data_IF_355059502896
#
_entry.id   IF_355059502896
#
_cell.length_a   1.000
_cell.length_b   1.000
_cell.length_c   1.000
_cell.angle_alpha   90.00
_cell.angle_beta   90.00
_cell.angle_gamma   90.00
#
_symmetry.space_group_name_H-M   'P 1'
#
loop_
_entity.id
_entity.type
_entity.pdbx_description
1 polymer ?
#
# COMPACT_ATOMS: atom_id res chain seq x y z
N UNK A 1 37.41 -34.18 -0.43
CA UNK A 1 36.98 -33.35 0.50
C UNK A 1 36.86 -31.88 -0.91
N UNK A 2 35.71 -31.69 -1.09
CA UNK A 2 34.61 -30.59 -1.99
C UNK A 2 34.36 -29.55 -1.06
N UNK A 3 34.57 -28.61 -1.10
CA UNK A 3 34.18 -27.82 0.22
C UNK A 3 32.45 -27.09 -1.30
N UNK A 4 31.09 -27.47 -0.37
CA UNK A 4 30.28 -26.67 -1.21
C UNK A 4 30.39 -25.41 -0.23
N UNK A 5 30.05 -24.25 -1.30
CA UNK A 5 29.94 -22.84 -1.02
C UNK A 5 28.57 -22.76 -1.23
N UNK A 6 28.44 -22.60 0.17
CA UNK A 6 26.71 -22.16 1.02
C UNK A 6 26.54 -20.49 -0.05
N UNK A 7 26.53 -20.11 -1.03
CA UNK A 7 25.95 -18.77 -1.35
C UNK A 7 24.05 -18.09 -0.64
N UNK A 8 24.68 -17.90 0.61
CA UNK A 8 23.53 -17.25 1.52
C UNK A 8 22.56 -15.91 0.13
N UNK A 9 21.74 -16.34 -0.41
CA UNK A 9 20.64 -15.78 -0.88
C UNK A 9 19.71 -14.64 0.05
N UNK A 10 20.26 -13.75 0.07
CA UNK A 10 19.29 -12.30 0.95
C UNK A 10 18.13 -12.41 0.41
N UNK A 11 16.72 -13.30 0.68
CA UNK A 11 16.06 -12.89 -0.21
C UNK A 11 15.26 -11.09 0.56
N UNK A 12 15.29 -10.07 -0.30
CA UNK A 12 14.75 -8.86 -0.29
C UNK A 12 13.43 -9.29 -0.83
N UNK A 13 12.42 -9.20 1.19
CA UNK A 13 11.17 -9.18 0.61
C UNK A 13 10.36 -8.01 0.53
N UNK A 14 9.77 -8.06 -0.54
CA UNK A 14 9.25 -6.64 -0.95
C UNK A 14 7.89 -6.49 0.03
N UNK A 15 8.05 -5.81 1.24
CA UNK A 15 6.35 -5.82 1.86
C UNK A 15 5.66 -4.66 1.28
N UNK A 16 5.16 -5.10 0.20
CA UNK A 16 3.58 -4.53 -0.85
C UNK A 16 2.34 -4.18 0.62
N UNK A 17 2.62 -3.18 1.36
CA UNK A 17 1.14 -2.28 1.95
C UNK A 17 0.69 -1.71 1.06
N UNK A 18 -0.36 -2.73 -0.21
CA UNK A 18 -1.55 -2.39 -0.55
C UNK A 18 -2.86 -1.46 0.29
N UNK A 19 -2.38 -0.47 0.63
CA UNK A 19 -3.74 1.01 1.10
C UNK A 19 -4.50 0.47 -0.02
N UNK A 20 -5.54 -0.35 0.37
CA UNK A 20 -6.88 -0.39 -0.16
C UNK A 20 -7.40 1.25 0.29
N UNK A 21 -7.61 1.83 -0.35
CA UNK A 21 -8.24 3.55 -0.44
C UNK A 21 -9.36 2.67 -0.40
N UNK A 22 -10.16 2.50 0.64
CA UNK A 22 -11.90 2.17 0.46
C UNK A 22 -12.20 3.56 0.76
N UNK A 23 -13.07 4.30 -0.28
CA UNK A 23 -13.77 5.95 -0.18
C UNK A 23 -14.53 4.97 1.38
N UNK A 24 -13.97 5.73 2.54
CA UNK A 24 -15.10 5.49 3.59
C UNK A 24 -15.86 6.74 3.82
N UNK A 25 -16.91 7.04 3.36
CA UNK A 25 -18.16 8.24 3.67
C UNK A 25 -18.03 7.92 5.48
N UNK A 26 -17.41 8.78 6.04
CA UNK A 26 -18.17 9.36 7.29
C UNK A 26 -18.79 8.71 8.41
N UNK A 27 -18.77 8.40 9.44
CA UNK A 27 -19.80 8.48 10.90
C UNK A 27 -18.60 8.99 11.79
N UNK A 28 -19.05 9.66 12.46
CA UNK A 28 -18.79 10.13 13.77
C UNK A 28 -19.33 8.91 14.94
N UNK A 29 -18.55 9.33 16.15
CA UNK A 29 -18.71 9.71 17.53
C UNK A 29 -17.18 9.04 18.68
N UNK A 30 -16.77 9.68 18.89
CA UNK A 30 -16.54 9.64 20.62
C UNK A 30 -16.16 8.63 21.21
N UNK A 31 -14.78 8.75 21.96
CA UNK A 31 -14.46 9.21 23.32
C UNK A 31 -13.11 8.31 23.85
N UNK A 32 -12.43 9.86 24.38
CA UNK A 32 -10.95 9.03 24.97
C UNK A 32 -11.29 8.39 26.97
N UNK A 33 -10.36 7.81 27.03
CA UNK A 33 -9.60 8.50 27.91
C UNK A 33 -7.97 7.77 27.69
N UNK A 34 -6.72 9.01 27.98
CA UNK A 34 -6.08 9.35 28.95
C UNK A 34 -5.26 8.05 29.71
N UNK A 35 -4.11 9.12 29.39
CA UNK A 35 -2.77 8.15 30.68
C UNK A 35 -2.26 6.94 30.53
N UNK A 36 -0.94 6.36 30.15
CA UNK A 36 -0.06 6.35 31.31
C UNK A 36 1.82 6.57 30.42
N UNK A 37 2.33 7.10 31.34
CA UNK A 37 3.69 7.57 31.71
C UNK A 37 5.10 6.32 31.11
N UNK A 38 5.69 6.96 30.67
CA UNK A 38 7.22 6.39 30.18
C UNK A 38 7.69 5.50 31.72
N UNK A 39 8.93 4.86 31.37
CA UNK A 39 10.59 5.34 31.33
C UNK A 39 11.32 5.31 30.33
N UNK A 40 12.20 6.32 30.45
CA UNK A 40 13.18 6.34 29.82
C UNK A 40 14.15 5.50 29.92
N UNK A 41 15.00 4.84 28.92
CA UNK A 41 16.21 4.22 29.18
C UNK A 41 17.39 4.61 28.11
N UNK A 42 17.92 5.42 28.61
CA UNK A 42 19.43 5.55 27.96
C UNK A 42 20.82 4.59 27.85
N UNK A 43 21.34 3.89 26.94
CA UNK A 43 22.67 3.11 26.85
C UNK A 43 23.24 3.56 25.76
N UNK A 44 24.74 3.85 25.85
CA UNK A 44 25.97 3.95 25.35
C UNK A 44 26.35 3.14 24.05
N UNK A 45 26.93 4.57 23.00
CA UNK A 45 27.91 4.29 21.93
C UNK A 45 29.19 3.34 22.51
N UNK A 46 29.09 2.10 21.61
CA UNK A 46 30.80 1.92 21.62
C UNK A 46 31.18 2.05 19.84
N UNK A 47 32.07 2.77 19.23
CA UNK A 47 32.67 2.84 18.50
C UNK A 47 33.51 1.14 18.16
N UNK A 48 33.18 0.19 17.21
CA UNK A 48 34.48 0.09 16.33
C UNK A 48 35.07 0.44 15.36
N UNK A 49 35.80 0.92 14.99
CA UNK A 49 36.25 1.05 13.41
C UNK A 49 36.49 0.09 12.75
N UNK A 50 36.10 0.21 11.28
CA UNK A 50 36.11 -0.84 10.67
C UNK A 50 37.56 -0.37 9.37
N UNK A 51 38.80 -1.32 9.12
CA UNK A 51 38.91 -0.80 8.04
C UNK A 51 38.92 -0.89 6.31
N UNK A 52 39.19 0.54 5.96
CA UNK A 52 38.99 1.01 4.15
C UNK A 52 39.33 -0.62 3.70
N UNK A 53 37.95 -0.80 3.08
CA UNK A 53 38.59 -1.62 1.95
C UNK A 53 38.08 -0.87 0.31
N UNK A 54 38.82 -0.99 -0.49
CA UNK A 54 39.16 -0.31 -1.62
C UNK A 54 37.84 -0.89 -2.62
N UNK A 55 37.08 0.39 -2.79
CA UNK A 55 36.18 0.39 -4.15
C UNK A 55 36.91 -0.07 -4.78
N UNK A 56 36.23 -1.45 -5.75
CA UNK A 56 35.96 -1.89 -6.90
C UNK A 56 34.97 -1.05 -7.15
N UNK A 57 35.03 -0.20 -8.48
CA UNK A 57 34.04 0.00 -9.68
C UNK A 57 33.45 -1.13 -10.30
N UNK A 58 32.66 -2.20 -9.75
CA UNK A 58 31.68 -2.87 -10.25
C UNK A 58 30.57 -1.69 -11.52
N UNK A 59 30.60 -1.83 -12.39
CA UNK A 59 29.94 -1.30 -12.96
C UNK A 59 28.37 -1.94 -13.02
N UNK A 60 27.36 -1.77 -11.90
CA UNK A 60 26.33 -3.00 -12.03
C UNK A 60 25.25 -2.91 -13.10
N UNK A 61 25.45 -4.21 -13.30
CA UNK A 61 24.71 -4.79 -14.05
C UNK A 61 22.91 -3.57 -14.23
N UNK A 62 22.12 -3.83 -15.44
CA UNK A 62 20.69 -2.33 -15.63
C UNK A 62 19.93 -2.87 -14.86
N UNK A 63 19.66 -4.47 -14.75
CA UNK A 63 18.91 -5.32 -14.04
C UNK A 63 19.25 -4.34 -12.80
N UNK A 64 19.88 -4.57 -12.03
CA UNK A 64 20.11 -4.49 -10.48
C UNK A 64 19.89 -3.02 -10.08
N UNK A 65 20.13 -1.82 -11.11
CA UNK A 65 20.10 -0.71 -10.96
C UNK A 65 18.62 0.15 -11.16
N UNK A 66 18.17 -1.01 -12.42
CA UNK A 66 16.39 -0.56 -12.22
C UNK A 66 15.65 -1.49 -10.91
N UNK A 67 16.35 -2.39 -10.38
CA UNK A 67 15.24 -3.04 -8.99
C UNK A 67 15.83 -2.17 -7.69
N UNK A 68 16.82 -1.49 -7.64
CA UNK A 68 17.04 -0.81 -6.91
C UNK A 68 16.36 0.30 -6.83
N UNK A 69 16.14 1.20 -7.95
CA UNK A 69 15.40 2.42 -7.99
C UNK A 69 13.65 2.01 -8.02
N UNK A 70 13.12 1.39 -8.58
CA UNK A 70 11.74 0.66 -7.97
C UNK A 70 11.24 0.60 -6.39
N UNK A 71 12.31 0.09 -6.16
CA UNK A 71 12.23 -0.33 -4.20
C UNK A 71 12.49 1.45 -3.73
N UNK A 72 13.52 2.34 -4.38
CA UNK A 72 13.86 3.68 -3.76
C UNK A 72 12.13 4.71 -3.97
N UNK A 73 11.44 4.38 -5.26
CA UNK A 73 10.31 4.47 -5.77
C UNK A 73 8.74 4.20 -4.53
N UNK A 74 9.28 2.99 -4.14
CA UNK A 74 7.95 2.47 -3.12
C UNK A 74 7.84 3.08 -1.77
N UNK A 75 9.87 2.83 -1.47
CA UNK A 75 9.86 3.23 -0.37
C UNK A 75 9.39 4.85 -0.01
N UNK A 76 9.65 5.88 -1.08
CA UNK A 76 9.06 6.95 -0.84
C UNK A 76 7.28 7.55 -1.07
N UNK A 77 6.92 6.53 -1.86
CA UNK A 77 5.26 6.07 -1.67
C UNK A 77 4.75 5.89 -0.67
N UNK A 78 5.17 4.82 0.00
CA UNK A 78 4.58 4.15 1.49
C UNK A 78 5.33 5.19 2.29
N UNK A 79 5.86 5.76 2.18
CA UNK A 79 6.55 7.15 3.34
C UNK A 79 5.27 8.31 3.50
N UNK A 80 5.03 8.85 2.01
CA UNK A 80 4.35 10.14 1.85
C UNK A 80 3.08 10.26 1.14
N UNK A 81 2.77 9.20 0.58
CA UNK A 81 1.73 9.53 0.07
C UNK A 81 0.16 9.26 1.08
N UNK A 82 0.37 8.34 2.02
CA UNK A 82 -0.35 8.92 3.10
C UNK A 82 -0.42 10.24 4.12
N UNK A 83 0.20 10.63 4.13
CA UNK A 83 0.52 11.75 4.44
C UNK A 83 -0.54 12.97 3.72
N UNK A 84 -0.18 13.00 2.61
CA UNK A 84 -1.14 13.89 1.29
C UNK A 84 -2.41 13.49 1.56
N UNK A 85 -3.00 12.28 1.42
CA UNK A 85 -4.17 11.97 1.48
C UNK A 85 -4.89 12.10 2.94
N UNK A 86 -4.35 11.80 4.19
CA UNK A 86 -4.67 12.27 5.22
C UNK A 86 -5.20 13.67 5.67
N UNK A 87 -3.99 14.71 4.93
CA UNK A 87 -4.15 16.03 5.10
C UNK A 87 -5.50 16.80 4.16
N UNK A 88 -5.74 15.86 3.25
CA UNK A 88 -7.35 15.90 1.92
C UNK A 88 -8.30 16.03 2.87
N UNK A 89 -7.81 14.45 3.82
CA UNK A 89 -9.38 14.09 3.89
C UNK A 89 -9.76 14.80 5.11
N UNK A 90 -8.84 15.41 5.83
CA UNK A 90 -9.15 16.32 7.26
C UNK A 90 -9.27 17.67 6.88
N UNK A 91 -9.20 18.48 5.70
CA UNK A 91 -9.79 19.68 5.23
C UNK A 91 -11.32 19.26 4.70
N UNK A 92 -11.41 18.58 3.71
CA UNK A 92 -12.73 17.67 3.20
C UNK A 92 -13.85 17.44 4.03
N UNK A 93 -13.27 17.27 5.76
CA UNK A 93 -14.09 16.52 6.89
C UNK A 93 -15.31 17.83 7.36
N UNK A 94 -14.39 19.46 7.03
CA UNK A 94 -15.08 20.19 7.55
C UNK A 94 -15.55 21.28 6.51
N UNK A 95 -14.69 21.49 5.49
CA UNK A 95 -14.86 21.84 4.25
C UNK A 95 -16.28 21.21 2.95
N UNK A 96 -17.10 21.90 3.92
CA UNK A 96 -18.51 20.95 3.01
C UNK A 96 -18.49 20.82 1.19
N UNK A 97 -18.49 21.71 0.86
CA UNK A 97 -18.59 22.76 -0.75
C UNK A 97 -17.03 23.11 -1.10
N UNK A 98 -16.56 21.96 -1.77
CA UNK A 98 -14.95 21.88 -2.09
C UNK A 98 -14.92 22.75 -3.63
N UNK A 99 -16.15 23.23 -4.34
CA UNK A 99 -15.81 24.30 -4.97
C UNK A 99 -15.89 25.54 -4.52
N UNK A 100 -16.71 25.63 -3.67
CA UNK A 100 -16.99 27.48 -2.97
C UNK A 100 -15.79 27.72 -1.87
N UNK A 101 -15.46 26.43 -1.00
CA UNK A 101 -14.65 26.63 -0.04
C UNK A 101 -15.24 26.83 1.26
N UNK A 102 -14.41 27.58 1.90
CA UNK A 102 -14.84 27.88 3.36
C UNK A 102 -15.88 28.89 3.60
N UNK A 103 -17.11 28.65 3.82
CA UNK A 103 -17.90 29.83 3.80
C UNK A 103 -18.17 30.59 5.01
N UNK A 104 -17.26 30.72 6.24
CA UNK A 104 -17.01 31.42 7.33
C UNK A 104 -18.17 30.89 8.42
N UNK A 105 -18.98 30.30 7.73
CA UNK A 105 -20.38 29.70 8.78
C UNK A 105 -19.95 28.29 9.40
N UNK A 106 -18.95 27.87 9.15
CA UNK A 106 -18.18 26.35 9.63
C UNK A 106 -18.56 26.28 11.07
N UNK A 107 -18.87 25.36 11.92
CA UNK A 107 -19.11 24.70 13.42
C UNK A 107 -17.89 24.49 13.69
N UNK A 108 -17.01 23.98 12.79
CA UNK A 108 -15.98 23.05 13.32
C UNK A 108 -14.95 23.46 12.31
N UNK A 109 -13.56 24.05 12.60
CA UNK A 109 -12.70 24.17 11.91
C UNK A 109 -11.89 23.42 12.09
N UNK A 110 -10.97 22.27 11.47
CA UNK A 110 -9.67 22.21 11.99
C UNK A 110 -8.19 22.49 10.92
N UNK A 111 -7.16 22.74 11.43
CA UNK A 111 -6.09 22.74 10.88
C UNK A 111 -5.53 21.14 9.95
N UNK A 112 -4.58 21.74 9.13
CA UNK A 112 -4.07 20.21 8.07
C UNK A 112 -3.52 19.86 8.77
N UNK A 113 -3.28 18.21 8.35
CA UNK A 113 -2.41 17.16 9.23
C UNK A 113 -1.16 17.48 8.09
N UNK A 114 0.08 18.03 8.52
CA UNK A 114 1.43 18.20 7.92
C UNK A 114 2.20 17.04 6.92
N UNK A 115 2.10 17.83 6.04
CA UNK A 115 3.35 16.69 5.07
C UNK A 115 4.96 17.13 5.38
N UNK A 116 6.00 16.06 5.32
CA UNK A 116 6.73 16.50 5.65
C UNK A 116 7.88 16.79 4.37
N UNK A 117 7.78 18.41 4.48
CA UNK A 117 8.17 18.60 2.92
C UNK A 117 10.07 18.24 2.65
N UNK A 118 10.96 18.04 3.87
CA UNK A 118 12.35 17.63 4.15
C UNK A 118 12.06 16.28 3.55
N UNK A 119 11.20 15.19 3.79
CA UNK A 119 11.23 13.68 3.85
C UNK A 119 10.64 14.06 2.07
N UNK A 120 10.00 15.00 1.24
CA UNK A 120 9.60 15.42 0.05
C UNK A 120 10.97 15.87 -0.60
N UNK A 121 11.86 16.55 -0.18
CA UNK A 121 12.97 16.44 -0.81
C UNK A 121 14.03 15.78 -0.69
N UNK A 122 14.14 14.78 0.40
CA UNK A 122 15.06 13.59 0.25
C UNK A 122 14.48 12.34 -0.58
N UNK A 123 12.74 12.48 -0.71
CA UNK A 123 12.60 11.40 -1.80
C UNK A 123 12.67 12.25 -3.23
N UNK A 124 12.68 13.51 -3.82
CA UNK A 124 13.06 13.90 -4.67
C UNK A 124 13.97 13.84 -5.61
N UNK A 125 15.39 13.85 -4.51
CA UNK A 125 16.89 13.77 -4.46
C UNK A 125 17.17 12.58 -4.60
N UNK A 126 16.36 10.85 -4.28
CA UNK A 126 16.60 9.87 -4.95
C UNK A 126 15.93 9.75 -6.02
N UNK A 127 15.59 9.85 -6.53
CA UNK A 127 14.87 9.72 -7.59
C UNK A 127 15.75 10.50 -8.92
N UNK A 128 16.42 11.04 -8.13
CA UNK A 128 17.69 11.78 -9.45
C UNK A 128 17.23 11.99 -10.72
N UNK A 129 17.83 12.22 -11.77
CA UNK A 129 17.42 13.26 -12.54
C UNK A 129 16.25 12.49 -13.58
N UNK A 130 15.17 13.32 -13.64
CA UNK A 130 14.37 12.93 -14.58
C UNK A 130 14.59 11.96 -15.60
N UNK A 131 14.28 10.70 -15.71
CA UNK A 131 14.75 9.67 -16.83
C UNK A 131 14.04 10.27 -18.38
N UNK A 132 15.09 10.06 -19.23
CA UNK A 132 14.55 10.07 -20.77
C UNK A 132 12.66 9.97 -20.93
N UNK A 133 12.32 10.86 -21.56
CA UNK A 133 10.60 10.59 -21.41
C UNK A 133 9.80 9.05 -22.03
N UNK A 134 11.08 8.48 -21.81
CA UNK A 134 10.46 7.04 -22.56
C UNK A 134 10.27 5.92 -21.25
N UNK A 135 10.64 6.36 -19.78
CA UNK A 135 10.22 5.80 -19.28
C UNK A 135 8.81 6.43 -17.76
N UNK A 136 7.94 5.47 -18.18
CA UNK A 136 6.41 5.89 -17.60
C UNK A 136 6.62 5.93 -16.08
N UNK A 137 7.91 4.85 -15.42
CA UNK A 137 7.49 4.97 -14.25
C UNK A 137 8.82 6.02 -13.69
N UNK A 138 9.53 6.59 -14.17
CA UNK A 138 10.05 7.64 -13.79
C UNK A 138 9.41 9.53 -13.85
N UNK A 139 8.53 9.19 -15.26
CA UNK A 139 7.88 10.25 -15.50
C UNK A 139 6.83 10.40 -14.04
N UNK A 140 6.01 9.45 -14.15
CA UNK A 140 5.07 9.37 -12.94
C UNK A 140 5.36 9.78 -11.72
N UNK A 141 6.69 9.09 -11.12
CA UNK A 141 7.26 9.33 -10.12
C UNK A 141 7.63 11.23 -9.97
N UNK A 142 8.49 11.48 -10.85
CA UNK A 142 8.77 12.87 -11.17
C UNK A 142 7.48 13.74 -10.76
N UNK A 143 6.47 13.62 -11.95
CA UNK A 143 4.78 14.38 -11.10
C UNK A 143 4.62 14.31 -9.79
N UNK A 144 4.50 13.02 -9.54
CA UNK A 144 4.06 12.58 -7.92
C UNK A 144 4.80 13.60 -7.11
N UNK A 145 6.01 13.51 -7.27
CA UNK A 145 6.94 14.05 -6.45
C UNK A 145 6.72 15.70 -5.80
N UNK A 146 6.71 15.82 -7.47
CA UNK A 146 6.41 17.36 -7.88
C UNK A 146 5.09 18.12 -7.30
N UNK A 147 4.21 16.92 -6.94
CA UNK A 147 2.71 17.71 -6.94
C UNK A 147 2.53 17.69 -5.37
N UNK A 148 3.39 16.43 -4.83
CA UNK A 148 3.41 16.35 -3.54
C UNK A 148 4.00 17.33 -2.79
N UNK A 149 5.01 18.53 -3.09
CA UNK A 149 5.46 18.95 -3.34
C UNK A 149 5.06 20.54 -2.55
N UNK A 150 4.55 20.52 -4.18
CA UNK A 150 3.69 21.89 -4.29
C UNK A 150 2.12 22.03 -3.16
N UNK A 151 1.93 20.60 -3.02
CA UNK A 151 0.65 20.45 -1.89
C UNK A 151 1.21 20.82 -0.26
N UNK A 152 2.19 20.63 -0.01
CA UNK A 152 2.88 20.32 0.98
C UNK A 152 3.45 21.83 1.27
N UNK A 153 3.35 22.56 0.90
CA UNK A 153 3.97 24.27 0.66
C UNK A 153 2.51 24.63 1.64
N UNK A 154 1.47 24.96 0.42
CA UNK A 154 0.05 24.75 0.74
C UNK A 154 -0.36 24.79 1.89
N UNK A 155 -0.23 23.15 1.70
CA UNK A 155 -0.65 22.60 3.50
C UNK A 155 0.17 23.34 4.56
N UNK A 156 1.32 23.46 4.35
CA UNK A 156 1.98 24.18 5.76
C UNK A 156 1.00 25.63 6.01
N UNK A 157 1.19 26.23 5.15
CA UNK A 157 0.46 27.73 4.96
C UNK A 157 -1.12 27.78 5.67
N UNK A 158 -1.51 26.84 4.99
CA UNK A 158 -3.40 26.61 5.82
C UNK A 158 -3.30 25.96 6.70
N UNK A 159 -2.23 25.24 7.45
CA UNK A 159 -2.15 24.77 8.77
C UNK A 159 -2.20 25.35 9.79
N UNK A 160 -0.91 26.88 9.00
CA UNK A 160 -0.78 27.49 10.54
C UNK A 160 -1.86 28.45 10.71
N UNK A 161 -2.78 29.13 9.43
CA UNK A 161 -3.24 29.52 9.55
C UNK A 161 -4.87 29.41 10.30
N UNK A 162 -5.24 27.54 10.22
CA UNK A 162 -6.07 27.39 11.20
C UNK A 162 -5.70 27.12 12.00
N UNK A 163 -4.80 26.06 12.20
CA UNK A 163 -4.05 25.48 13.66
C UNK A 163 -4.30 26.92 14.75
N UNK A 164 -3.61 28.22 14.44
CA UNK A 164 -3.55 29.25 14.94
C UNK A 164 -4.91 30.09 14.74
N UNK A 165 -6.32 29.81 14.70
CA UNK A 165 -7.29 30.04 14.45
C UNK A 165 -7.51 31.46 13.47
N UNK A 166 -6.73 32.15 13.26
CA UNK A 166 -6.33 33.49 12.24
C UNK A 166 -7.81 33.76 11.48
N UNK A 167 -8.73 32.80 11.30
CA UNK A 167 -9.85 33.17 10.66
C UNK A 167 -10.79 33.51 11.49
N UNK A 168 -11.00 33.95 13.05
CA UNK A 168 -11.87 33.87 13.55
C UNK A 168 -11.55 35.71 13.55
N UNK A 169 -10.38 36.04 13.57
CA UNK A 169 -9.68 37.74 13.38
C UNK A 169 -9.95 37.64 11.75
N UNK A 170 -9.90 37.42 10.60
CA UNK A 170 -10.30 38.53 9.08
C UNK A 170 -11.19 37.86 8.62
N UNK A 171 -12.56 37.20 9.44
CA UNK A 171 -13.43 36.30 9.02
C UNK A 171 -13.44 35.51 7.74
N UNK A 172 -12.33 34.53 7.81
CA UNK A 172 -12.22 33.03 6.43
C UNK A 172 -11.45 34.28 5.34
N UNK A 173 -11.05 35.74 5.46
CA UNK A 173 -10.33 36.24 4.34
C UNK A 173 -9.38 35.74 3.68
N UNK A 174 -8.63 35.07 4.60
CA UNK A 174 -7.06 34.45 4.02
C UNK A 174 -7.67 32.72 3.75
N UNK A 175 -8.48 32.53 4.62
CA UNK A 175 -9.01 30.56 3.98
C UNK A 175 -9.49 30.99 2.65
N UNK A 176 -10.50 31.77 2.18
CA UNK A 176 -11.22 31.80 1.26
C UNK A 176 -10.25 32.16 0.50
N UNK A 177 -9.30 33.19 0.20
CA UNK A 177 -8.03 32.86 -0.73
C UNK A 177 -6.82 31.74 -1.24
N UNK A 178 -6.83 30.68 -0.08
CA UNK A 178 -5.86 29.66 0.07
C UNK A 178 -6.74 28.86 -0.87
N UNK A 179 -8.15 28.23 -0.65
CA UNK A 179 -8.88 27.41 -0.86
C UNK A 179 -8.38 27.26 -2.46
N UNK A 180 -8.79 28.22 -3.00
CA UNK A 180 -8.84 27.55 -4.90
C UNK A 180 -7.34 27.06 -5.21
N UNK A 181 -6.27 27.59 -4.41
CA UNK A 181 -4.55 26.83 -5.11
C UNK A 181 -5.02 25.71 -4.39
N UNK A 182 -5.69 25.37 -3.16
CA UNK A 182 -4.62 24.31 -2.25
C UNK A 182 -6.21 23.50 -2.74
N UNK A 183 -7.31 23.55 -3.34
CA UNK A 183 -8.23 22.78 -3.26
C UNK A 183 -7.56 22.18 -4.83
N UNK A 184 -7.09 22.98 -6.05
CA UNK A 184 -6.46 22.59 -7.37
C UNK A 184 -5.07 21.58 -7.09
N UNK A 185 -4.41 21.49 -5.78
CA UNK A 185 -3.44 21.14 -5.53
C UNK A 185 -3.31 19.71 -4.97
N UNK A 186 -4.45 20.10 -4.07
CA UNK A 186 -4.97 18.41 -3.61
C UNK A 186 -5.84 17.77 -4.55
N UNK A 187 -6.36 17.98 -5.85
CA UNK A 187 -6.76 17.59 -7.26
C UNK A 187 -5.36 16.73 -7.88
N UNK A 188 -4.58 17.92 -8.61
CA UNK A 188 -3.26 17.25 -8.47
C UNK A 188 -2.44 16.18 -8.27
N UNK A 189 -2.58 16.09 -6.84
CA UNK A 189 -1.83 15.03 -5.65
C UNK A 189 -2.61 13.64 -5.91
N UNK A 190 -3.94 14.19 -6.21
CA UNK A 190 -4.93 12.39 -5.88
C UNK A 190 -4.59 12.03 -7.37
N UNK A 191 -4.55 12.75 -8.43
CA UNK A 191 -4.22 12.28 -10.14
C UNK A 191 -2.95 11.60 -10.33
N UNK A 192 -1.78 12.51 -9.84
CA UNK A 192 -0.52 12.24 -9.68
C UNK A 192 -0.21 10.76 -8.78
N UNK A 193 -0.49 10.68 -7.91
CA UNK A 193 -0.70 9.26 -6.69
C UNK A 193 -1.09 8.78 -7.28
N UNK A 194 -2.47 8.42 -8.02
CA UNK A 194 -3.23 7.25 -8.74
C UNK A 194 -2.40 6.92 -9.65
N UNK A 195 -1.69 7.39 -10.91
CA UNK A 195 -0.58 7.33 -11.83
C UNK A 195 0.64 6.87 -11.32
N UNK A 196 0.85 7.02 -10.65
CA UNK A 196 2.44 6.27 -9.80
C UNK A 196 2.16 5.51 -9.18
N UNK A 197 0.85 5.00 -8.49
CA UNK A 197 0.68 4.01 -7.98
C UNK A 197 1.00 2.79 -8.92
N UNK A 198 -0.19 3.07 -9.91
CA UNK A 198 -0.65 2.46 -11.40
C UNK A 198 0.95 1.60 -11.77
N UNK A 199 1.79 2.45 -12.11
CA UNK A 199 2.87 2.28 -12.51
C UNK A 199 4.11 1.62 -12.03
N UNK A 200 4.42 1.77 -10.45
CA UNK A 200 4.71 1.15 -9.18
C UNK A 200 4.25 0.11 -9.74
N UNK A 201 2.91 -0.66 -9.68
CA UNK A 201 2.36 -1.88 -9.46
C UNK A 201 2.78 -2.25 -10.60
N UNK A 202 2.52 -2.07 -11.87
CA UNK A 202 3.02 -2.47 -13.17
C UNK A 202 4.36 -2.81 -13.24
N UNK A 203 5.28 -2.44 -12.49
CA UNK A 203 7.03 -2.27 -13.02
C UNK A 203 7.27 -3.67 -12.04
N UNK A 204 6.28 -3.40 -10.93
CA UNK A 204 6.58 -5.10 -9.45
C UNK A 204 6.10 -5.89 -9.74
N UNK A 205 4.80 -5.81 -10.21
CA UNK A 205 4.89 -6.98 -11.19
C UNK A 205 5.17 -7.55 -12.61
N UNK A 206 5.90 -6.79 -13.14
CA UNK A 206 6.58 -7.38 -13.79
C UNK A 206 8.32 -7.80 -13.07
N UNK A 207 9.11 -7.14 -12.06
CA UNK A 207 9.72 -7.88 -11.70
C UNK A 207 9.56 -8.99 -10.90
N UNK A 208 8.26 -8.86 -10.08
CA UNK A 208 7.64 -10.30 -9.40
C UNK A 208 8.02 -11.64 -10.43
N UNK A 209 7.19 -11.32 -11.65
CA UNK A 209 7.31 -11.97 -12.44
C UNK A 209 8.25 -13.17 -13.19
N UNK A 210 9.56 -12.16 -12.88
CA UNK A 210 10.80 -12.63 -13.48
C UNK A 210 11.68 -13.12 -12.60
N UNK A 211 11.12 -12.95 -11.57
CA UNK A 211 11.92 -13.61 -9.96
C UNK A 211 10.95 -15.13 -10.02
N UNK A 212 10.09 -15.10 -9.97
CA UNK A 212 8.97 -16.50 -10.38
C UNK A 212 9.79 -17.31 -11.01
N UNK A 213 9.74 -16.64 -12.45
CA UNK A 213 10.82 -17.55 -13.40
C UNK A 213 12.12 -18.00 -13.43
N UNK A 214 12.73 -17.21 -12.55
CA UNK A 214 14.30 -16.98 -11.89
C UNK A 214 14.37 -18.69 -11.03
N UNK A 215 13.47 -18.54 -9.90
CA UNK A 215 13.44 -19.30 -9.24
C UNK A 215 13.00 -20.61 -9.51
N UNK A 216 11.97 -20.73 -10.43
CA UNK A 216 11.35 -21.92 -10.76
C UNK A 216 12.29 -22.66 -12.01
N UNK A 217 13.32 -21.95 -12.49
CA UNK A 217 14.66 -22.42 -13.50
C UNK A 217 15.52 -23.21 -12.57
N UNK A 218 15.93 -22.26 -11.58
CA UNK A 218 17.32 -22.93 -11.06
C UNK A 218 17.08 -23.53 -9.96
N UNK A 219 15.53 -23.24 -9.00
CA UNK A 219 14.99 -24.68 -7.69
C UNK A 219 14.11 -25.27 -8.05
N UNK A 220 13.53 -25.21 -8.83
CA UNK A 220 12.25 -25.92 -9.18
C UNK A 220 10.52 -24.95 -8.69
N UNK A 221 9.83 -25.83 -8.62
CA UNK A 221 8.71 -25.10 -7.77
C UNK A 221 8.40 -25.92 -6.12
N UNK A 222 9.70 -25.31 -5.73
CA UNK A 222 9.56 -25.54 -4.37
C UNK A 222 8.99 -24.07 -3.03
N UNK A 223 8.95 -24.31 -1.99
CA UNK A 223 7.88 -23.62 -1.44
C UNK A 223 8.22 -21.99 -1.51
N UNK A 224 9.35 -21.43 -1.87
CA UNK A 224 9.46 -19.88 -2.33
C UNK A 224 8.84 -19.30 -3.44
N UNK A 225 9.14 -20.44 -4.55
CA UNK A 225 8.48 -20.37 -5.96
C UNK A 225 6.88 -20.40 -5.01
N UNK A 226 6.34 -21.78 -5.07
CA UNK A 226 5.04 -21.67 -4.64
C UNK A 226 4.31 -20.54 -3.94
N UNK A 227 4.84 -19.90 -2.89
CA UNK A 227 4.65 -18.67 -1.76
C UNK A 227 4.30 -17.33 -2.40
N UNK A 228 5.02 -17.05 -3.51
CA UNK A 228 5.47 -16.09 -4.58
C UNK A 228 4.15 -16.06 -5.47
N UNK A 229 4.30 -17.29 -5.91
CA UNK A 229 2.97 -17.57 -7.10
C UNK A 229 1.42 -17.50 -6.43
N UNK A 230 1.34 -17.46 -5.48
CA UNK A 230 0.05 -17.66 -4.74
C UNK A 230 -0.14 -16.35 -4.07
N UNK A 231 1.00 -15.56 -3.86
CA UNK A 231 0.42 -14.39 -3.23
C UNK A 231 0.29 -13.50 -4.62
N UNK A 232 0.91 -13.87 -5.82
CA UNK A 232 0.29 -12.89 -7.07
C UNK A 232 -0.86 -13.49 -7.61
N UNK A 233 -0.94 -14.51 -7.20
CA UNK A 233 -2.34 -15.30 -8.31
C UNK A 233 -3.26 -14.45 -7.28
N UNK A 234 -3.22 -14.40 -5.80
CA UNK A 234 -4.13 -13.86 -4.84
C UNK A 234 -4.70 -12.52 -5.09
N UNK A 235 -3.82 -11.63 -5.65
CA UNK A 235 -3.40 -9.86 -5.85
C UNK A 235 -4.47 -9.77 -7.02
N UNK A 236 -4.36 -10.76 -8.15
CA UNK A 236 -4.53 -11.08 -9.47
C UNK A 236 -5.81 -11.04 -9.12
N UNK A 237 -6.28 -12.10 -8.02
CA UNK A 237 -7.96 -12.25 -8.02
C UNK A 237 -8.28 -11.17 -7.33
N UNK A 238 -8.15 -10.74 -6.38
CA UNK A 238 -8.85 -9.53 -5.69
C UNK A 238 -8.99 -8.26 -6.62
N UNK A 239 -7.97 -7.91 -7.17
CA UNK A 239 -8.28 -6.38 -8.67
C UNK A 239 -9.47 -7.30 -9.41
N UNK A 240 -9.33 -8.26 -9.84
CA UNK A 240 -10.78 -8.66 -10.33
C UNK A 240 -11.81 -8.82 -9.93
N UNK A 241 -12.34 -8.94 -8.79
CA UNK A 241 -13.42 -9.44 -8.23
C UNK A 241 -13.69 -8.06 -7.19
N UNK A 242 -12.92 -6.82 -7.28
CA UNK A 242 -12.68 -5.98 -6.65
C UNK A 242 -14.51 -4.84 -6.99
N UNK A 243 -14.30 -4.88 -7.96
CA UNK A 243 -15.72 -4.35 -7.98
C UNK A 243 -17.20 -5.40 -8.16
N UNK A 244 -18.47 -4.86 -8.92
CA UNK A 244 -19.26 -5.69 -8.31
C UNK A 244 -19.65 -6.53 -9.86
N UNK A 245 -19.29 -5.38 -10.57
CA UNK A 245 -19.74 -6.01 -12.19
C UNK A 245 -18.39 -6.83 -12.59
N UNK A 246 -17.75 -7.69 -12.27
CA UNK A 246 -16.52 -8.46 -13.02
C UNK A 246 -17.27 -9.75 -14.40
N UNK A 247 -16.45 -10.03 -14.20
CA UNK A 247 -16.22 -10.93 -15.55
C UNK A 247 -16.48 -12.67 -14.19
N UNK A 248 -17.53 -12.90 -14.27
CA UNK A 248 -17.71 -14.27 -13.21
C UNK A 248 -16.50 -14.88 -13.68
N UNK A 249 -16.78 -15.46 -15.15
CA UNK A 249 -16.06 -16.80 -15.79
C UNK A 249 -14.81 -16.60 -15.77
N UNK A 250 -13.89 -15.38 -16.38
CA UNK A 250 -12.63 -14.91 -15.84
C UNK A 250 -12.59 -15.56 -14.36
N UNK A 251 -13.32 -14.73 -13.24
CA UNK A 251 -12.76 -14.58 -11.93
C UNK A 251 -12.90 -16.19 -11.61
N UNK A 252 -13.70 -16.62 -12.10
CA UNK A 252 -14.00 -18.49 -12.00
C UNK A 252 -12.13 -19.29 -12.54
N UNK A 253 -11.90 -18.96 -13.41
CA UNK A 253 -10.68 -19.67 -14.05
C UNK A 253 -9.77 -18.62 -13.33
N UNK A 254 -9.54 -17.84 -12.91
CA UNK A 254 -8.19 -17.21 -12.07
C UNK A 254 -8.39 -17.75 -10.69
N UNK A 255 -9.86 -18.13 -10.16
CA UNK A 255 -10.11 -18.66 -8.56
C UNK A 255 -9.47 -20.25 -8.51
N UNK A 256 -9.46 -20.69 -9.61
CA UNK A 256 -9.59 -22.52 -10.22
C UNK A 256 -7.51 -22.34 -10.32
N UNK A 257 -7.10 -21.72 -10.54
CA UNK A 257 -5.68 -21.45 -10.61
C UNK A 257 -5.19 -21.39 -9.18
N UNK A 258 -5.52 -20.23 -8.61
CA UNK A 258 -5.53 -20.02 -7.04
C UNK A 258 -5.53 -21.51 -6.35
N UNK A 259 -6.73 -21.73 -6.26
CA UNK A 259 -6.73 -22.93 -5.85
C UNK A 259 -5.81 -24.84 -6.14
N UNK A 260 -5.28 -24.23 -7.11
CA UNK A 260 -4.33 -25.35 -8.11
C UNK A 260 -3.22 -25.46 -6.78
N UNK A 261 -2.63 -23.50 -6.93
CA UNK A 261 -1.14 -23.16 -6.37
C UNK A 261 -2.00 -23.85 -4.92
N UNK A 262 -2.59 -23.21 -4.08
CA UNK A 262 -2.72 -23.34 -2.71
C UNK A 262 -2.39 -25.00 -2.43
N UNK A 263 -3.28 -26.01 -2.55
CA UNK A 263 -3.28 -27.51 -2.66
C UNK A 263 -1.56 -27.54 -3.25
N UNK A 264 -1.03 -27.42 -3.86
CA UNK A 264 0.28 -27.44 -4.34
C UNK A 264 1.15 -27.14 -3.46
N UNK A 265 0.97 -25.91 -2.97
CA UNK A 265 1.98 -25.36 -1.73
C UNK A 265 1.58 -26.09 -0.79
N UNK A 266 0.35 -26.76 0.13
CA UNK A 266 -0.01 -27.50 1.41
C UNK A 266 0.55 -28.70 1.07
N UNK A 267 0.44 -29.41 -0.12
CA UNK A 267 1.22 -30.93 -0.09
C UNK A 267 2.69 -30.69 -0.08
N UNK A 268 3.43 -29.21 -0.61
CA UNK A 268 4.62 -29.53 -0.72
C UNK A 268 5.16 -29.36 0.61
N UNK A 269 4.50 -28.65 1.14
CA UNK A 269 4.79 -27.63 2.98
C UNK A 269 4.83 -29.36 3.67
N UNK A 270 3.73 -30.42 3.72
CA UNK A 270 3.29 -31.50 4.10
C UNK A 270 4.52 -32.47 4.35
N UNK A 271 4.96 -32.69 2.76
CA UNK A 271 5.78 -33.59 2.34
C UNK A 271 7.39 -33.24 2.55
N UNK A 272 7.64 -31.74 3.18
CA UNK A 272 9.01 -31.28 3.35
C UNK A 272 8.41 -30.36 4.87
N UNK A 273 8.42 -30.85 5.58
CA UNK A 273 8.48 -30.63 7.11
C UNK A 273 9.40 -29.79 7.83
N UNK A 274 10.45 -30.48 7.37
CA UNK A 274 11.81 -29.91 7.71
C UNK A 274 12.81 -28.83 7.25
N UNK A 275 12.21 -27.92 6.42
CA UNK A 275 12.16 -27.19 5.35
C UNK A 275 10.88 -26.01 5.52
N UNK A 276 9.85 -26.26 6.34
CA UNK A 276 8.86 -25.42 6.38
C UNK A 276 8.95 -24.33 7.56
N UNK A 277 8.94 -23.21 7.37
CA UNK A 277 8.80 -22.40 8.47
C UNK A 277 7.98 -22.69 9.29
N UNK A 278 8.14 -21.27 10.77
CA UNK A 278 7.29 -21.82 11.93
C UNK A 278 5.57 -20.57 11.44
N UNK A 279 6.14 -19.97 10.20
CA UNK A 279 4.79 -19.18 9.78
C UNK A 279 3.96 -20.11 9.10
N UNK A 280 4.30 -20.87 8.34
CA UNK A 280 3.68 -21.40 7.65
C UNK A 280 2.35 -21.45 7.64
N UNK A 281 1.66 -22.54 9.00
CA UNK A 281 0.47 -23.08 9.83
C UNK A 281 -0.59 -21.68 9.94
N UNK A 282 0.18 -20.47 9.65
CA UNK A 282 -0.50 -19.14 9.87
C UNK A 282 -0.82 -18.77 8.52
N UNK A 283 -0.32 -18.86 7.61
CA UNK A 283 -0.13 -18.75 5.79
C UNK A 283 -1.23 -19.34 5.56
N UNK A 284 -0.91 -21.33 5.93
CA UNK A 284 -2.06 -21.97 5.27
C UNK A 284 -3.13 -21.51 5.41
N UNK A 285 -3.76 -21.08 7.04
CA UNK A 285 -5.00 -21.20 7.10
C UNK A 285 -5.43 -19.93 6.69
N UNK A 286 -4.69 -18.33 6.30
CA UNK A 286 -4.78 -17.17 5.57
C UNK A 286 -5.46 -17.83 4.16
N UNK A 287 -4.33 -18.60 3.72
CA UNK A 287 -4.85 -18.82 2.29
C UNK A 287 -6.37 -19.74 1.99
N UNK A 288 -6.54 -20.71 2.92
CA UNK A 288 -7.96 -20.93 3.13
C UNK A 288 -8.96 -19.97 2.99
N UNK A 289 -9.21 -19.13 4.44
CA UNK A 289 -9.92 -18.23 4.63
C UNK A 289 -9.82 -16.89 3.37
N UNK A 290 -9.15 -17.13 2.52
CA UNK A 290 -9.23 -16.17 1.52
C UNK A 290 -10.02 -16.43 0.12
N UNK A 291 -9.62 -18.31 0.18
CA UNK A 291 -10.20 -19.05 -0.94
C UNK A 291 -11.41 -19.08 -0.76
N UNK A 292 -12.00 -19.06 0.60
CA UNK A 292 -13.67 -18.77 1.07
C UNK A 292 -13.90 -17.85 0.55
N UNK A 293 -13.64 -16.89 0.73
CA UNK A 293 -14.17 -15.60 0.42
C UNK A 293 -14.36 -14.93 -0.35
N UNK A 294 -13.16 -15.35 -1.36
CA UNK A 294 -13.35 -14.81 -2.86
C UNK A 294 -14.01 -16.49 -3.80
N UNK A 295 -14.08 -17.77 -3.24
CA UNK A 295 -15.15 -18.47 -3.63
C UNK A 295 -16.30 -18.02 -3.63
N UNK A 296 -16.69 -17.61 -2.13
CA UNK A 296 -18.48 -16.55 -2.32
C UNK A 296 -18.71 -15.15 -2.94
N UNK A 297 -17.63 -14.44 -2.76
CA UNK A 297 -17.77 -13.53 -3.93
C UNK A 297 -18.33 -13.61 -5.47
N UNK A 298 -17.54 -15.04 -6.05
CA UNK A 298 -17.56 -15.27 -7.36
C UNK A 298 -18.91 -15.94 -7.41
N UNK A 299 -19.14 -16.73 -6.29
CA UNK A 299 -20.34 -17.66 -6.49
C UNK A 299 -21.67 -16.61 -6.96
N UNK A 300 -21.92 -15.44 -5.73
CA UNK A 300 -22.82 -14.71 -5.41
C UNK A 300 -22.87 -13.93 -6.70
N UNK A 301 -21.84 -13.08 -7.29
CA UNK A 301 -22.16 -12.23 -8.89
C UNK A 301 -22.57 -13.54 -9.75
N UNK A 302 -21.86 -14.90 -9.95
CA UNK A 302 -22.20 -15.60 -10.95
C UNK A 302 -23.62 -16.20 -10.97
N UNK A 303 -24.19 -16.34 -9.50
CA UNK A 303 -25.49 -16.77 -9.42
C UNK A 303 -26.45 -15.71 -9.89
N UNK A 304 -26.00 -14.73 -9.14
CA UNK A 304 -27.32 -12.98 -8.83
C UNK A 304 -27.76 -13.35 -7.62
N UNK A 305 -27.03 -13.46 -6.62
CA UNK A 305 -27.54 -13.83 -5.68
C UNK A 305 -27.53 -12.45 -4.91
N UNK A 306 -28.95 -11.85 -4.63
CA UNK A 306 -28.69 -10.42 -3.89
C UNK A 306 -28.30 -10.13 -2.53
N UNK A 307 -27.93 -9.73 -2.19
CA UNK A 307 -27.89 -9.44 -0.74
C UNK A 307 -29.44 -9.60 0.31
N UNK A 308 -30.12 -9.97 1.17
CA UNK A 308 -30.76 -9.97 2.03
C UNK A 308 -30.82 -8.40 2.58
N UNK A 309 -32.06 -7.51 3.16
CA UNK A 309 -32.20 -7.02 3.69
C UNK A 309 -31.19 -6.86 5.35
N UNK A 310 -31.21 -7.55 6.09
CA UNK A 310 -29.67 -7.67 7.02
C UNK A 310 -28.52 -7.50 6.61
N UNK A 311 -28.26 -8.11 5.48
CA UNK A 311 -26.75 -7.93 4.84
C UNK A 311 -26.53 -6.52 4.04
N UNK A 312 -27.70 -5.92 3.66
CA UNK A 312 -27.54 -4.71 3.10
C UNK A 312 -27.31 -3.20 3.98
N UNK A 313 -28.16 -4.02 5.90
CA UNK A 313 -27.73 -3.36 6.74
C UNK A 313 -26.03 -3.27 6.88
N UNK A 314 -25.63 -4.86 7.00
CA UNK A 314 -24.12 -4.57 7.79
C UNK A 314 -23.38 -4.29 6.21
N UNK A 315 -23.57 -4.12 4.85
CA UNK A 315 -23.02 -3.25 3.81
C UNK A 315 -22.71 -1.89 4.49
N UNK A 316 -22.56 -1.21 5.19
CA UNK A 316 -22.18 0.06 5.73
C UNK A 316 -21.14 -0.16 6.53
N UNK A 317 -20.58 1.22 5.63
CA UNK A 317 -18.63 1.34 6.17
C UNK A 317 -18.50 0.59 7.76
N UNK A 318 -17.34 -0.10 7.41
CA UNK A 318 -16.97 -0.77 8.87
C UNK A 318 -17.70 -2.21 9.32
N UNK A 319 -18.46 -2.67 8.71
CA UNK A 319 -19.10 -4.02 8.90
C UNK A 319 -19.58 -4.39 7.98
N UNK A 320 -19.03 -4.42 6.57
CA UNK A 320 -18.92 -4.97 5.74
C UNK A 320 -18.72 -6.52 5.46
N UNK A 321 -16.95 -6.39 6.37
CA UNK A 321 -16.53 -7.56 6.25
C UNK A 321 -17.07 -8.95 7.19
N UNK A 322 -18.38 -8.45 7.49
CA UNK A 322 -19.27 -9.89 8.54
C UNK A 322 -20.18 -10.50 7.33
N UNK A 323 -20.08 -9.64 5.70
CA UNK A 323 -21.31 -10.48 5.33
C UNK A 323 -20.53 -11.04 3.73
N UNK A 324 -20.50 -12.49 3.74
CA UNK A 324 -20.65 -13.36 2.73
C UNK A 324 -20.76 -13.12 1.24
N UNK A 325 -19.64 -12.99 1.00
CA UNK A 325 -19.31 -12.66 -0.87
C UNK A 325 -19.23 -11.16 -0.68
N UNK A 326 -19.37 -9.93 0.48
CA UNK A 326 -19.02 -8.73 -0.16
C UNK A 326 -17.88 -8.28 -0.45
N UNK A 327 -16.92 -7.59 -0.65
CA UNK A 327 -16.10 -6.50 -1.21
C UNK A 327 -15.29 -6.69 -0.23
N UNK A 328 -15.72 -5.89 1.19
CA UNK A 328 -14.85 -6.00 2.48
C UNK A 328 -14.62 -7.47 2.83
N UNK A 329 -15.07 -8.37 3.43
CA UNK A 329 -14.81 -9.44 3.49
C UNK A 329 -13.69 -10.21 2.42
N UNK A 330 -13.72 -9.99 1.30
CA UNK A 330 -12.63 -10.65 0.30
C UNK A 330 -11.70 -9.95 0.75
N UNK A 331 -11.63 -8.15 0.87
CA UNK A 331 -10.54 -7.28 1.06
C UNK A 331 -9.82 -7.70 2.83
N UNK A 332 -10.32 -7.86 3.82
CA UNK A 332 -10.09 -8.27 4.73
C UNK A 332 -8.62 -9.52 5.11
N UNK A 333 -9.70 -10.86 4.29
CA UNK A 333 -8.99 -11.91 4.24
C UNK A 333 -7.83 -11.83 3.49
N UNK A 334 -7.47 -11.27 2.22
CA UNK A 334 -6.18 -10.51 1.73
C UNK A 334 -6.02 -9.88 2.21
N UNK A 335 -6.02 -8.99 3.01
CA UNK A 335 -5.38 -7.96 4.38
C UNK A 335 -4.88 -9.17 5.04
N UNK A 336 -5.56 -10.27 6.17
CA UNK A 336 -4.96 -11.37 6.50
C UNK A 336 -4.19 -12.70 6.09
N UNK A 337 -4.22 -12.58 4.74
CA UNK A 337 -3.22 -13.40 4.02
C UNK A 337 -1.33 -12.52 3.88
N UNK A 338 -2.06 -11.12 3.29
CA UNK A 338 -0.55 -9.93 3.58
C UNK A 338 -0.48 -10.28 4.70
N UNK A 339 -0.59 -9.97 5.83
CA UNK A 339 -0.23 -10.13 7.20
C UNK A 339 0.19 -11.83 7.42
N UNK A 340 0.37 -12.71 7.24
CA UNK A 340 0.54 -14.22 7.64
C UNK A 340 1.73 -14.17 6.34
N UNK A 341 1.72 -13.84 5.49
CA UNK A 341 2.83 -13.90 4.45
C UNK A 341 4.09 -12.96 4.95
N UNK A 342 4.09 -11.85 5.19
CA UNK A 342 4.49 -10.99 5.88
C UNK A 342 5.69 -11.67 7.52
N UNK A 343 4.74 -12.47 7.59
CA UNK A 343 5.18 -13.18 9.38
C UNK A 343 5.77 -14.29 8.69
N UNK A 344 5.61 -15.26 7.51
CA UNK A 344 6.97 -15.78 7.36
C UNK A 344 8.21 -15.51 6.96
N UNK A 345 8.57 -14.34 6.62
CA UNK A 345 9.47 -13.68 6.05
C UNK A 345 10.68 -13.21 7.14
N UNK A 346 10.08 -13.22 8.73
CA UNK A 346 10.77 -12.91 9.73
C UNK A 346 11.04 -13.92 10.19
#
# INVERSE_FOLDING_TARGET
MTHKSTTAHTLACISLALLATACSKKSEDASVPSTASMPAAASAASAIASPATAASNAVAKPAEANSSKLQDYIACYNKLDGDGHRSIARYRSWVKDMDKGPSGKESIVYGLYKIDVDDVAKCKTSFGQPATAQNKLDAAATAYIDSLSELGVLVTDAEVYYSRENYKDDAFAKGKKLHGPLAEAMKRFEEKSAVFSDQIEVENDKALDAEMQQLEKTEGRQLPYLHMALMSKAKQLLRLIAEDNFDAAAAGKLLTEYESLTDEAIAYAKKNKESTSSGWSSLERATEEYRKAAKERVRRIRDKVPYSEGEKMMLKPGSGWMVEGSQEKVGKAYNDLIEASNRMNR
#
